data_IF_361181994919
#
_entry.id   IF_361181994919
#
_cell.length_a   1.000
_cell.length_b   1.000
_cell.length_c   1.000
_cell.angle_alpha   90.00
_cell.angle_beta   90.00
_cell.angle_gamma   90.00
#
_symmetry.space_group_name_H-M   'P 1'
#
loop_
_entity.id
_entity.type
_entity.pdbx_description
1 polymer ?
#
# COMPACT_ATOMS: atom_id res chain seq x y z
N UNK A 1 24.50 9.16 -18.21
CA UNK A 1 23.05 9.22 -18.77
C UNK A 1 22.78 8.21 -19.71
N UNK A 2 23.46 8.25 -20.74
CA UNK A 2 22.53 7.12 -22.04
C UNK A 2 22.30 5.92 -21.42
N UNK A 3 22.95 5.38 -20.14
CA UNK A 3 22.84 3.72 -19.69
C UNK A 3 21.32 4.24 -18.73
N UNK A 4 21.52 4.92 -18.06
CA UNK A 4 20.27 5.42 -17.22
C UNK A 4 19.17 5.54 -18.17
N UNK A 5 19.06 6.40 -19.08
CA UNK A 5 17.81 6.55 -19.72
C UNK A 5 17.29 5.25 -20.94
N UNK A 6 18.26 4.64 -21.01
CA UNK A 6 17.90 3.18 -21.90
C UNK A 6 15.76 3.22 -21.46
N UNK A 7 14.89 2.93 -22.79
CA UNK A 7 13.50 2.11 -22.38
C UNK A 7 13.53 1.34 -21.53
N UNK A 8 12.17 1.51 -20.78
CA UNK A 8 12.07 0.55 -19.80
C UNK A 8 10.94 -0.18 -20.43
N UNK A 9 10.41 -1.03 -20.07
CA UNK A 9 9.54 -2.22 -20.40
C UNK A 9 7.97 -1.66 -19.32
N UNK A 10 8.26 -1.43 -18.30
CA UNK A 10 6.83 -0.99 -16.81
C UNK A 10 7.66 0.15 -16.21
N UNK A 11 7.09 0.62 -15.86
CA UNK A 11 7.32 1.73 -14.54
C UNK A 11 6.84 1.11 -13.18
N UNK A 12 7.79 0.60 -12.22
CA UNK A 12 7.20 -0.09 -10.93
C UNK A 12 7.74 1.04 -10.03
N UNK A 13 7.22 1.31 -8.82
CA UNK A 13 6.91 2.06 -7.73
C UNK A 13 6.85 1.69 -6.13
N UNK A 14 7.35 1.86 -4.96
CA UNK A 14 6.73 1.56 -3.78
C UNK A 14 5.84 3.34 -3.66
N UNK A 15 4.79 2.80 -3.15
CA UNK A 15 3.87 3.82 -2.78
C UNK A 15 3.14 3.30 -1.90
N UNK A 16 3.08 4.12 -0.83
CA UNK A 16 2.20 4.20 0.50
C UNK A 16 1.24 4.91 0.83
N UNK A 17 1.48 6.26 0.94
CA UNK A 17 0.82 7.73 1.18
C UNK A 17 1.01 8.73 0.53
N UNK A 18 0.31 9.74 0.76
CA UNK A 18 0.81 11.34 -0.20
C UNK A 18 0.12 12.04 0.84
N UNK A 19 1.08 13.35 -0.28
CA UNK A 19 0.78 14.54 0.94
C UNK A 19 -0.57 15.23 0.29
N UNK A 20 -1.64 15.72 0.72
CA UNK A 20 -2.86 16.56 0.00
C UNK A 20 -2.09 18.08 0.03
N UNK A 21 -2.07 18.40 -1.14
CA UNK A 21 -1.97 20.00 -1.10
C UNK A 21 -3.80 20.54 -1.74
N UNK A 22 -3.64 21.97 -1.86
CA UNK A 22 -4.35 23.17 -2.05
C UNK A 22 -3.68 23.87 -3.09
N UNK A 23 -4.43 25.12 -3.58
CA UNK A 23 -4.23 26.12 -4.22
C UNK A 23 -3.86 27.24 -2.63
N UNK A 24 -2.28 27.72 -3.41
CA UNK A 24 -2.17 28.97 -2.05
C UNK A 24 -2.82 30.06 -3.00
N UNK A 25 -2.75 31.16 -2.28
CA UNK A 25 -3.49 32.71 -2.72
C UNK A 25 -2.35 32.82 -4.10
N UNK A 26 -1.09 32.37 -4.36
CA UNK A 26 -0.38 32.57 -5.34
C UNK A 26 -0.88 31.52 -6.07
N UNK A 27 -1.62 30.68 -6.11
CA UNK A 27 -1.62 29.48 -7.02
C UNK A 27 -0.91 28.51 -7.17
N UNK A 28 0.19 28.51 -5.77
CA UNK A 28 0.60 27.86 -5.87
C UNK A 28 0.19 26.47 -4.92
N UNK A 29 0.93 25.55 -5.65
CA UNK A 29 0.48 24.26 -4.31
C UNK A 29 1.07 24.23 -3.09
N UNK A 30 0.25 24.65 -1.84
CA UNK A 30 0.86 24.42 -0.56
C UNK A 30 -0.14 23.28 -0.01
N UNK A 31 0.94 22.56 0.90
CA UNK A 31 0.35 21.11 2.05
C UNK A 31 -1.19 21.81 3.08
N UNK A 32 -2.09 20.93 2.23
CA UNK A 32 -3.06 20.70 3.21
C UNK A 32 -3.09 20.81 4.82
N UNK A 33 -3.61 21.44 5.83
CA UNK A 33 -3.76 20.95 6.98
C UNK A 33 -4.62 19.63 6.95
N UNK A 34 -4.28 18.43 7.54
CA UNK A 34 -5.00 17.36 7.96
C UNK A 34 -5.53 17.85 9.19
N UNK A 35 -7.27 17.49 9.53
CA UNK A 35 -7.62 17.15 10.69
C UNK A 35 -7.24 16.53 11.85
N UNK A 36 -7.59 17.17 12.71
CA UNK A 36 -7.06 16.24 14.33
C UNK A 36 -7.98 14.67 14.22
N UNK A 37 -6.72 13.63 14.41
CA UNK A 37 -7.62 11.93 13.88
C UNK A 37 -7.78 11.61 12.52
N UNK A 38 -6.80 12.31 11.75
CA UNK A 38 -6.95 11.60 10.94
C UNK A 38 -6.08 10.48 10.28
N UNK A 39 -6.78 9.13 9.91
CA UNK A 39 -6.76 8.01 9.79
C UNK A 39 -4.74 7.67 9.94
N UNK A 40 -4.01 7.16 10.44
CA UNK A 40 -2.79 6.96 10.54
C UNK A 40 -2.75 5.35 10.72
N UNK A 41 -1.41 5.06 10.05
CA UNK A 41 -0.68 3.77 10.58
C UNK A 41 -0.28 3.92 11.90
N UNK A 42 0.46 2.53 12.16
CA UNK A 42 1.18 2.41 13.61
C UNK A 42 2.75 3.00 13.43
N UNK A 43 2.84 3.16 12.10
CA UNK A 43 4.67 5.00 12.07
C UNK A 43 3.68 5.97 12.16
N UNK A 44 2.50 6.11 11.92
CA UNK A 44 2.10 7.50 12.11
C UNK A 44 2.01 8.21 10.38
N UNK A 45 2.01 7.19 9.10
CA UNK A 45 1.70 7.58 8.04
C UNK A 45 0.55 7.22 7.84
N UNK A 46 -0.09 8.57 6.89
CA UNK A 46 -1.70 9.14 6.90
C UNK A 46 -1.89 8.11 5.44
N UNK A 47 -2.95 7.57 6.02
CA UNK A 47 -4.15 6.54 5.20
C UNK A 47 -4.58 7.75 3.91
N UNK A 48 -3.96 7.23 2.91
CA UNK A 48 -4.18 7.87 1.74
C UNK A 48 -4.54 7.64 0.37
N UNK A 49 -6.09 6.52 0.30
CA UNK A 49 -6.11 5.56 -0.78
C UNK A 49 -6.39 6.07 -2.37
N UNK A 50 -6.16 7.27 -2.12
CA UNK A 50 -6.56 7.94 -3.59
C UNK A 50 -5.17 8.04 -4.38
N UNK A 51 -4.02 8.06 -3.84
CA UNK A 51 -2.55 7.50 -3.73
C UNK A 51 -2.24 6.79 -4.95
N UNK A 52 -2.92 5.83 -5.22
CA UNK A 52 -3.14 4.61 -5.90
C UNK A 52 -3.94 4.33 -7.13
N UNK A 53 -5.18 5.90 -7.23
CA UNK A 53 -5.61 6.36 -8.44
C UNK A 53 -4.73 7.50 -9.06
N UNK A 54 -4.30 8.27 -8.47
CA UNK A 54 -3.62 9.50 -9.30
C UNK A 54 -2.74 9.31 -9.53
N UNK A 55 -0.93 8.46 -8.51
CA UNK A 55 0.01 8.22 -9.21
C UNK A 55 0.11 7.37 -10.46
N UNK A 56 -0.58 6.44 -10.10
CA UNK A 56 -0.45 5.12 -11.85
C UNK A 56 -1.22 6.32 -13.04
N UNK A 57 -2.33 7.15 -12.85
CA UNK A 57 -2.46 8.10 -13.99
C UNK A 57 -1.29 8.94 -14.29
N UNK A 58 -1.04 9.54 -13.44
CA UNK A 58 0.15 10.75 -13.66
C UNK A 58 1.38 10.20 -14.34
N UNK A 59 1.84 8.91 -13.78
CA UNK A 59 3.10 7.87 -14.28
C UNK A 59 3.12 7.35 -16.04
N UNK A 60 1.92 6.81 -15.70
CA UNK A 60 1.36 6.64 -17.29
C UNK A 60 1.11 7.70 -18.15
N UNK A 61 0.55 8.91 -18.21
CA UNK A 61 0.64 9.86 -18.60
C UNK A 61 2.36 11.16 -19.27
N UNK A 62 2.99 10.54 -18.21
CA UNK A 62 4.49 10.92 -18.63
C UNK A 62 5.24 10.05 -19.31
N UNK A 63 5.13 8.75 -18.57
CA UNK A 63 6.18 7.91 -19.11
C UNK A 63 5.30 7.17 -20.40
N UNK A 64 4.21 6.64 -20.56
CA UNK A 64 3.59 5.94 -21.67
C UNK A 64 3.65 4.29 -21.43
N UNK A 65 4.10 3.73 -20.38
CA UNK A 65 4.13 2.59 -19.90
C UNK A 65 3.43 1.85 -19.01
N UNK A 66 2.96 0.77 -19.08
CA UNK A 66 2.73 -0.10 -18.20
C UNK A 66 2.92 0.61 -16.39
N UNK A 67 2.35 0.27 -15.44
CA UNK A 67 2.36 0.66 -14.06
C UNK A 67 2.31 -0.49 -13.45
N UNK A 68 3.33 -0.44 -12.61
CA UNK A 68 3.20 -1.87 -11.21
C UNK A 68 3.47 -1.35 -9.52
N UNK A 69 2.33 -1.85 -8.96
CA UNK A 69 2.61 -0.96 -7.64
C UNK A 69 3.80 -1.99 -7.36
N UNK A 70 5.04 -1.78 -6.78
CA UNK A 70 6.12 -2.95 -6.59
C UNK A 70 5.99 -2.74 -5.14
N UNK A 71 5.64 -1.76 -4.32
CA UNK A 71 5.34 -1.93 -2.73
C UNK A 71 4.16 -1.55 -2.48
N UNK A 72 3.20 -1.61 -1.56
CA UNK A 72 2.08 -0.83 -0.67
C UNK A 72 1.69 -1.72 0.31
N UNK A 73 1.34 -1.04 1.57
CA UNK A 73 1.19 -1.79 2.84
C UNK A 73 1.13 -0.63 4.00
N UNK A 74 0.96 -1.38 5.19
CA UNK A 74 0.37 -0.45 6.50
C UNK A 74 1.54 -1.37 7.61
N UNK A 75 2.05 -0.77 8.19
CA UNK A 75 1.95 -0.74 9.64
C UNK A 75 0.94 -0.67 10.78
N UNK A 76 0.59 -1.95 11.54
CA UNK A 76 0.00 -2.08 12.32
C UNK A 76 0.27 -3.18 13.31
N UNK A 77 -0.27 -2.90 14.61
CA UNK A 77 0.45 -3.38 16.35
C UNK A 77 -0.71 -4.51 16.28
N UNK A 78 -0.51 -5.67 15.76
CA UNK A 78 -0.98 -7.06 15.70
C UNK A 78 -0.57 -7.82 16.40
N UNK A 79 -1.45 -9.00 17.41
CA UNK A 79 -0.69 -9.53 17.69
C UNK A 79 -1.83 -10.92 18.07
N UNK A 80 -1.70 -12.01 18.85
CA UNK A 80 -2.56 -12.82 18.38
C UNK A 80 -3.54 -13.47 19.16
N UNK A 81 -4.67 -13.15 19.04
CA UNK A 81 -6.07 -13.53 19.76
C UNK A 81 -5.82 -14.43 20.98
N UNK A 82 -7.13 -14.78 21.69
CA UNK A 82 -7.22 -15.88 22.63
C UNK A 82 -7.72 -17.37 21.68
N UNK A 83 -7.82 -16.42 21.08
CA UNK A 83 -8.46 -18.07 19.94
C UNK A 83 -7.43 -18.28 18.50
N UNK A 84 -5.88 -18.27 19.42
CA UNK A 84 -4.58 -18.67 18.67
C UNK A 84 -4.38 -17.85 16.97
N UNK A 85 -5.69 -16.90 16.61
CA UNK A 85 -5.17 -16.04 15.22
C UNK A 85 -5.45 -14.58 15.86
N UNK A 86 -4.54 -14.47 14.07
CA UNK A 86 -3.88 -12.69 14.56
C UNK A 86 -5.08 -12.07 13.52
N UNK A 87 -6.43 -11.05 13.72
CA UNK A 87 -6.98 -10.54 13.07
C UNK A 87 -6.79 -8.76 13.12
N UNK A 88 -6.18 -7.93 11.90
CA UNK A 88 -6.03 -7.19 11.46
C UNK A 88 -6.47 -6.13 10.74
N UNK A 89 -8.26 -6.52 11.27
CA UNK A 89 -8.98 -5.81 10.25
C UNK A 89 -8.73 -4.15 9.83
N UNK A 90 -7.61 -3.46 10.18
CA UNK A 90 -7.11 -2.54 10.05
C UNK A 90 -6.56 -2.52 8.75
N UNK A 91 -5.89 -3.55 8.70
CA UNK A 91 -4.96 -3.87 7.46
C UNK A 91 -5.93 -4.30 6.18
N UNK A 92 -7.46 -5.08 6.54
CA UNK A 92 -8.35 -5.36 5.51
C UNK A 92 -8.57 -4.35 5.02
N UNK A 93 -9.01 -3.31 5.55
CA UNK A 93 -9.86 -2.27 5.09
C UNK A 93 -8.81 -1.49 4.64
N UNK A 94 -7.48 -1.45 5.07
CA UNK A 94 -6.67 -0.58 4.67
C UNK A 94 -6.38 -1.38 3.00
N UNK A 95 -6.21 -2.19 2.81
CA UNK A 95 -5.95 -3.02 1.34
C UNK A 95 -6.93 -2.88 0.37
N UNK A 96 -8.10 -2.95 1.13
CA UNK A 96 -9.84 -2.87 0.14
C UNK A 96 -9.84 -1.31 -0.27
N UNK A 97 -9.26 -0.41 0.31
CA UNK A 97 -9.80 1.12 -0.11
C UNK A 97 -8.24 0.93 -0.86
N UNK A 98 -7.33 0.93 -0.99
CA UNK A 98 -5.76 1.16 -1.28
C UNK A 98 -6.25 0.37 -2.83
N UNK A 99 -6.38 -0.84 -3.18
CA UNK A 99 -6.65 -1.93 -4.26
C UNK A 99 -8.14 -1.12 -5.37
N UNK A 100 -9.14 -0.59 -4.08
CA UNK A 100 -10.19 -0.43 -4.96
C UNK A 100 -9.84 0.91 -5.89
N UNK A 101 -9.17 1.94 -5.09
CA UNK A 101 -8.71 2.71 -5.54
C UNK A 101 -7.85 2.73 -6.97
N UNK A 102 -6.75 1.59 -6.79
CA UNK A 102 -5.80 1.26 -7.91
C UNK A 102 -6.60 0.52 -8.82
N UNK A 103 -8.28 -0.11 -8.50
CA UNK A 103 -8.74 -0.86 -9.80
C UNK A 103 -9.67 0.44 -10.26
N UNK A 104 -10.07 1.02 -10.07
CA UNK A 104 -10.80 2.19 -10.59
C UNK A 104 -9.60 3.04 -11.48
N UNK A 105 -8.16 3.32 -11.17
CA UNK A 105 -7.57 3.67 -12.27
C UNK A 105 -7.25 2.93 -13.42
N UNK A 106 -7.78 1.39 -13.10
CA UNK A 106 -7.73 0.79 -14.60
C UNK A 106 -9.01 0.80 -15.14
N UNK A 107 -10.03 0.81 -14.56
CA UNK A 107 -11.27 1.05 -15.22
C UNK A 107 -11.22 2.61 -16.15
N UNK A 108 -10.48 3.65 -15.56
CA UNK A 108 -10.11 4.85 -16.14
C UNK A 108 -9.16 4.97 -17.28
N UNK A 109 -8.93 3.50 -17.66
CA UNK A 109 -8.02 3.31 -18.79
C UNK A 109 -6.60 3.07 -18.61
N UNK A 110 -6.09 3.04 -17.21
CA UNK A 110 -4.60 3.19 -17.10
C UNK A 110 -3.83 1.58 -16.98
N UNK A 111 -2.71 1.43 -17.81
CA UNK A 111 -2.27 0.07 -18.14
C UNK A 111 -1.73 -0.23 -16.70
N UNK A 112 -2.57 -0.91 -15.92
CA UNK A 112 -2.01 -1.65 -14.34
C UNK A 112 -1.37 -2.93 -14.91
N UNK A 113 0.11 -3.35 -14.40
CA UNK A 113 0.68 -4.77 -14.73
C UNK A 113 0.65 -5.37 -13.52
N UNK A 114 0.67 -5.01 -12.23
CA UNK A 114 0.39 -5.85 -11.12
C UNK A 114 0.09 -4.85 -9.65
N UNK A 115 0.57 -5.34 -8.89
CA UNK A 115 0.36 -4.89 -7.21
C UNK A 115 1.21 -5.98 -6.56
N UNK A 116 2.15 -5.43 -5.49
CA UNK A 116 2.55 -6.21 -4.37
C UNK A 116 2.72 -5.89 -3.07
N UNK A 117 2.10 -6.67 -2.23
CA UNK A 117 1.36 -6.39 -0.73
C UNK A 117 3.01 -6.16 -0.38
N UNK A 118 3.22 -5.49 0.68
CA UNK A 118 4.45 -4.77 1.57
C UNK A 118 4.12 -5.05 3.01
N UNK A 119 3.99 -6.54 3.54
CA UNK A 119 5.36 -7.83 3.10
C UNK A 119 4.52 -9.24 2.74
N UNK A 120 4.82 -9.90 2.65
CA UNK A 120 4.78 -10.96 2.72
C UNK A 120 4.47 -11.64 4.40
N UNK A 121 5.25 -11.37 5.31
CA UNK A 121 5.65 -11.93 6.50
C UNK A 121 6.02 -10.48 7.46
N UNK A 122 6.30 -10.32 8.85
CA UNK A 122 6.76 -9.72 9.66
C UNK A 122 7.95 -9.58 9.51
N UNK A 123 8.77 -8.85 9.45
CA UNK A 123 10.41 -8.36 9.23
C UNK A 123 11.29 -7.34 9.97
N UNK A 124 12.21 -7.26 9.46
CA UNK A 124 12.88 -5.99 10.05
C UNK A 124 12.79 -4.89 9.27
N UNK A 125 12.37 -4.23 10.06
CA UNK A 125 11.78 -2.74 9.46
C UNK A 125 12.86 -1.43 9.76
N UNK A 126 13.71 -1.61 9.30
CA UNK A 126 14.82 -0.84 9.24
C UNK A 126 15.15 0.13 10.46
N UNK A 127 15.50 1.48 10.94
CA UNK A 127 15.28 1.92 12.27
C UNK A 127 14.34 1.70 13.28
N UNK A 128 13.23 0.92 12.76
CA UNK A 128 12.39 0.41 13.90
C UNK A 128 11.99 -0.75 14.68
N UNK A 129 13.55 -1.86 13.58
CA UNK A 129 13.71 -3.27 13.76
C UNK A 129 12.63 -4.03 13.80
N UNK A 130 12.26 -4.89 14.80
CA UNK A 130 10.75 -5.61 14.91
C UNK A 130 9.50 -4.83 15.52
N UNK A 131 9.80 -3.34 15.73
CA UNK A 131 8.34 -2.66 16.06
C UNK A 131 7.24 -3.29 15.61
N UNK A 132 7.46 -3.09 14.34
CA UNK A 132 6.47 -2.40 13.33
C UNK A 132 6.37 -3.83 12.44
N UNK A 133 4.89 -3.94 12.10
CA UNK A 133 4.32 -5.25 11.51
C UNK A 133 4.03 -4.96 10.44
N UNK A 134 4.10 -5.19 9.17
CA UNK A 134 3.98 -4.88 7.88
C UNK A 134 3.33 -6.58 7.16
N UNK A 135 3.82 -7.38 7.61
CA UNK A 135 3.37 -8.55 7.21
C UNK A 135 2.13 -9.05 6.91
N UNK A 136 1.76 -9.83 6.08
CA UNK A 136 0.28 -10.69 5.88
C UNK A 136 1.07 -11.88 6.70
N UNK A 137 1.91 -11.99 6.96
CA UNK A 137 1.75 -13.70 7.91
C UNK A 137 2.57 -12.89 9.40
N UNK A 138 1.77 -12.84 10.02
CA UNK A 138 2.67 -13.09 11.67
C UNK A 138 3.82 -13.58 12.07
N UNK A 139 4.91 -13.24 12.57
CA UNK A 139 6.06 -13.93 12.56
C UNK A 139 6.01 -13.65 14.55
N UNK A 140 5.95 -15.19 15.04
CA UNK A 140 6.38 -14.73 16.52
C UNK A 140 7.98 -14.62 16.86
N UNK A 141 8.90 -14.06 17.25
CA UNK A 141 10.22 -13.77 16.77
C UNK A 141 10.98 -14.75 17.76
N UNK A 142 10.42 -15.17 19.02
CA UNK A 142 10.79 -15.84 19.83
C UNK A 142 10.68 -17.11 19.13
N UNK A 143 9.81 -17.73 18.87
CA UNK A 143 9.48 -19.09 18.56
C UNK A 143 9.24 -19.46 17.05
N UNK A 144 9.80 -18.16 16.46
CA UNK A 144 9.48 -18.58 14.87
C UNK A 144 8.65 -18.98 14.16
N UNK A 145 7.68 -19.14 14.91
CA UNK A 145 6.26 -19.58 14.41
C UNK A 145 5.57 -18.60 13.47
N UNK A 146 4.64 -19.09 12.38
CA UNK A 146 4.31 -18.24 11.56
C UNK A 146 2.44 -18.28 11.54
N UNK A 147 1.67 -17.05 11.48
CA UNK A 147 0.28 -17.63 11.75
C UNK A 147 -0.23 -16.40 10.85
N UNK A 148 -1.25 -16.99 9.62
CA UNK A 148 -1.87 -15.82 8.90
C UNK A 148 -2.72 -15.32 9.92
N UNK A 149 -2.59 -13.69 8.82
CA UNK A 149 -3.29 -13.30 9.58
C UNK A 149 -5.05 -12.74 8.05
N UNK A 150 -6.04 -12.23 9.04
CA UNK A 150 -6.88 -11.94 8.49
C UNK A 150 -6.92 -10.83 6.98
N UNK A 151 -6.00 -10.42 6.61
CA UNK A 151 -5.39 -9.65 5.54
C UNK A 151 -4.38 -10.88 4.57
N UNK A 152 -3.95 -11.71 4.73
CA UNK A 152 -3.72 -12.76 4.33
C UNK A 152 -4.43 -13.36 3.22
N UNK A 153 -6.08 -14.07 4.15
CA UNK A 153 -6.77 -14.38 3.35
C UNK A 153 -7.41 -13.59 2.62
N UNK A 154 -7.74 -12.42 2.87
CA UNK A 154 -8.57 -11.31 2.33
C UNK A 154 -7.76 -11.08 1.21
N UNK A 155 -5.88 -11.18 1.13
CA UNK A 155 -5.30 -10.47 -0.20
C UNK A 155 -5.23 -11.93 -1.53
N UNK A 156 -5.71 -13.13 -0.55
CA UNK A 156 -5.61 -14.09 -1.22
C UNK A 156 -6.85 -14.45 -2.43
N UNK A 157 -7.93 -13.77 -1.80
CA UNK A 157 -9.32 -14.22 -2.33
C UNK A 157 -9.29 -12.78 -3.38
N UNK A 158 -8.66 -12.19 -3.17
CA UNK A 158 -8.30 -11.07 -4.22
C UNK A 158 -7.44 -11.30 -5.71
N UNK A 159 -6.55 -12.05 -5.17
CA UNK A 159 -5.92 -12.94 -6.20
C UNK A 159 -6.57 -13.98 -6.90
N UNK A 160 -6.84 -14.49 -6.14
CA UNK A 160 -7.92 -15.49 -6.88
C UNK A 160 -9.12 -14.80 -7.52
N UNK A 161 -9.68 -14.07 -7.40
CA UNK A 161 -10.72 -13.14 -8.37
C UNK A 161 -10.32 -12.24 -8.98
N UNK A 162 -9.07 -11.95 -9.21
CA UNK A 162 -8.41 -10.79 -10.44
C UNK A 162 -9.37 -9.56 -9.75
N UNK A 163 -9.40 -9.44 -8.45
CA UNK A 163 -9.97 -7.78 -7.81
C UNK A 163 -11.73 -7.53 -8.36
N UNK A 164 -12.16 -9.11 -8.91
CA UNK A 164 -13.84 -8.71 -8.94
C UNK A 164 -14.71 -8.29 -7.67
N UNK A 165 -13.98 -8.73 -6.61
CA UNK A 165 -14.56 -8.80 -5.36
C UNK A 165 -13.90 -7.11 -4.51
N UNK A 166 -13.77 -6.46 -4.91
CA UNK A 166 -13.16 -4.97 -4.58
C UNK A 166 -14.24 -4.45 -4.96
#
# INVERSE_FOLDING_TARGET
>A
MKLISQPLDFFGQNIYNAVTVRAGEDGKAVRAVRYDGFPQTAIGWPVTPEVLYWAPKFMQERYKKPFMITENGMASHDWVGVDGKVHDQARVDFMARYLGAYKRAAEDGVDLAGYFAWSVMDNFEWAYGYSQRFGLVYTDYNTQKRIWKDSAYFYKNIIETNGENL
#
